data_IF_000814259558
#
_entry.id   IF_000814259558
#
_cell.length_a   1.000
_cell.length_b   1.000
_cell.length_c   1.000
_cell.angle_alpha   90.00
_cell.angle_beta   90.00
_cell.angle_gamma   90.00
#
_symmetry.space_group_name_H-M   'P 1'
#
loop_
_entity.id
_entity.type
_entity.pdbx_description
1 polymer ?
#
# COMPACT_ATOMS: atom_id res chain seq x y z
N UNK A 1 8.20 -27.75 -5.39
CA UNK A 1 8.23 -26.55 -3.83
C UNK A 1 6.21 -26.19 -4.17
N UNK A 2 6.01 -26.40 -2.64
CA UNK A 2 4.37 -26.11 -2.95
C UNK A 2 3.91 -24.47 -3.43
N UNK A 3 3.19 -24.68 -3.91
CA UNK A 3 2.79 -23.83 -4.48
C UNK A 3 2.08 -22.56 -3.27
N UNK A 4 1.72 -22.99 -2.33
CA UNK A 4 1.42 -21.74 -1.32
C UNK A 4 2.71 -21.36 -0.73
N UNK A 5 3.76 -21.92 -0.83
CA UNK A 5 4.93 -21.11 -0.05
C UNK A 5 5.50 -20.18 -1.45
N UNK A 6 5.31 -20.39 -2.61
CA UNK A 6 5.51 -19.52 -3.75
C UNK A 6 4.81 -18.65 -3.98
N UNK A 7 3.52 -18.23 -3.70
CA UNK A 7 2.71 -17.32 -3.20
C UNK A 7 2.76 -16.38 -2.38
N UNK A 8 3.06 -16.90 -1.13
CA UNK A 8 4.02 -16.39 0.23
C UNK A 8 4.71 -15.58 -0.19
N UNK A 9 5.89 -15.99 -0.50
CA UNK A 9 7.13 -15.35 -0.99
C UNK A 9 7.19 -13.80 -1.93
N UNK A 10 5.83 -14.48 -2.86
CA UNK A 10 5.45 -13.13 -4.10
C UNK A 10 4.80 -12.41 -3.71
N UNK A 11 3.87 -12.68 -2.57
CA UNK A 11 3.20 -11.67 -1.85
C UNK A 11 3.94 -10.50 -0.98
N UNK A 12 4.75 -11.66 0.00
CA UNK A 12 5.85 -11.23 1.33
C UNK A 12 6.50 -9.84 0.41
N UNK A 13 7.50 -10.37 -0.93
CA UNK A 13 7.85 -9.32 -1.79
C UNK A 13 7.26 -8.00 -2.35
N UNK A 14 6.21 -8.68 -2.84
CA UNK A 14 5.24 -7.21 -3.40
C UNK A 14 4.71 -5.96 -1.94
N UNK A 15 4.87 -6.07 -1.28
CA UNK A 15 4.58 -5.47 -0.24
C UNK A 15 5.72 -4.96 0.46
N UNK A 16 6.79 -5.78 0.59
CA UNK A 16 7.68 -5.33 1.26
C UNK A 16 8.32 -4.01 0.24
N UNK A 17 8.33 -4.04 -0.96
CA UNK A 17 8.38 -2.87 -2.27
C UNK A 17 7.84 -1.54 -1.52
N UNK A 18 6.34 -1.77 -1.52
CA UNK A 18 5.74 -0.90 -0.37
C UNK A 18 6.20 -0.33 0.29
N UNK A 19 6.05 -1.02 1.34
CA UNK A 19 6.89 -1.05 2.91
C UNK A 19 8.36 -0.18 3.08
N UNK A 20 8.87 -0.41 2.06
CA UNK A 20 10.39 0.32 1.65
C UNK A 20 10.54 1.36 2.02
N UNK A 21 9.15 2.52 1.62
CA UNK A 21 9.24 3.90 1.46
C UNK A 21 7.77 4.39 1.90
N UNK A 22 6.56 3.78 1.67
CA UNK A 22 5.09 4.51 2.28
C UNK A 22 5.40 5.22 3.29
N UNK A 23 5.69 4.91 4.36
CA UNK A 23 5.89 5.21 5.84
C UNK A 23 6.81 6.31 6.03
N UNK A 24 8.21 6.59 5.15
CA UNK A 24 9.05 6.99 5.65
C UNK A 24 8.88 8.37 4.62
N UNK A 25 8.54 7.91 3.39
CA UNK A 25 8.92 9.02 2.65
C UNK A 25 8.73 10.71 2.81
N UNK A 26 7.76 10.39 3.48
CA UNK A 26 7.27 11.90 3.90
C UNK A 26 8.34 12.66 4.99
N UNK A 27 8.87 11.99 5.58
CA UNK A 27 10.15 12.63 6.53
C UNK A 27 11.46 12.89 5.43
N UNK A 28 11.71 11.97 4.93
CA UNK A 28 12.58 12.23 3.84
C UNK A 28 12.54 13.65 2.90
N UNK A 29 11.36 13.57 2.43
CA UNK A 29 10.82 15.21 1.13
C UNK A 29 10.55 16.08 2.66
N UNK A 30 10.29 16.55 4.02
CA UNK A 30 10.50 17.04 4.39
C UNK A 30 11.82 17.65 4.88
N UNK A 31 12.52 16.57 5.33
CA UNK A 31 14.07 17.25 5.42
C UNK A 31 14.90 17.56 4.33
N UNK A 32 14.51 17.46 3.10
CA UNK A 32 14.75 17.73 2.07
C UNK A 32 14.40 19.43 1.56
N UNK A 33 13.35 19.98 1.99
CA UNK A 33 12.55 21.21 2.17
C UNK A 33 11.41 20.94 0.91
N UNK A 34 11.15 19.64 0.64
CA UNK A 34 9.94 19.29 0.21
C UNK A 34 8.69 18.53 0.50
N UNK A 35 8.79 19.10 2.38
CA UNK A 35 7.62 18.73 3.10
C UNK A 35 6.10 19.19 2.78
N UNK A 36 6.18 20.39 1.82
CA UNK A 36 4.95 21.17 1.55
C UNK A 36 4.72 20.17 0.17
N UNK A 37 5.01 19.51 -0.74
CA UNK A 37 4.66 18.90 -1.59
C UNK A 37 4.40 17.00 -1.06
N UNK A 38 4.09 16.83 0.45
CA UNK A 38 4.08 15.49 0.51
C UNK A 38 2.81 15.24 -0.02
N UNK A 39 1.78 16.09 -0.06
CA UNK A 39 0.38 15.78 -0.43
C UNK A 39 0.09 14.95 -1.95
N UNK A 40 1.16 15.80 -3.04
CA UNK A 40 1.06 15.47 -4.37
C UNK A 40 1.59 14.07 -4.56
N UNK A 41 2.28 13.49 -3.68
CA UNK A 41 3.58 12.43 -3.87
C UNK A 41 2.76 11.33 -3.48
N UNK A 42 1.47 11.43 -2.82
CA UNK A 42 0.57 10.83 -1.77
C UNK A 42 -0.66 10.44 -2.83
N UNK A 43 -0.87 11.63 -3.36
CA UNK A 43 -1.86 11.93 -4.64
C UNK A 43 -2.04 11.29 -5.77
N UNK A 44 -0.26 11.20 -5.86
CA UNK A 44 0.49 10.62 -7.35
C UNK A 44 -0.40 8.75 -7.65
N UNK A 45 -0.36 8.37 -6.59
CA UNK A 45 -1.08 6.79 -6.52
C UNK A 45 -2.43 6.58 -6.64
N UNK A 46 -3.05 7.38 -6.17
CA UNK A 46 -4.37 7.52 -6.64
C UNK A 46 -4.49 7.63 -7.77
N UNK A 47 -3.71 8.80 -8.55
CA UNK A 47 -3.94 9.18 -10.48
C UNK A 47 -3.67 8.07 -11.02
N UNK A 48 -2.18 7.16 -10.66
CA UNK A 48 -2.05 6.70 -11.38
C UNK A 48 -3.13 5.24 -11.57
N UNK A 49 -3.88 5.12 -10.40
CA UNK A 49 -4.75 3.86 -10.05
C UNK A 49 -5.75 3.78 -10.65
N UNK A 50 -6.45 5.27 -11.29
CA UNK A 50 -7.50 5.45 -12.46
C UNK A 50 -7.61 4.61 -13.52
N UNK A 51 -6.29 4.61 -14.00
CA UNK A 51 -5.80 4.43 -15.69
C UNK A 51 -5.18 2.89 -15.67
N UNK A 52 -3.51 3.05 -14.88
CA UNK A 52 -2.69 2.25 -14.83
C UNK A 52 -3.36 0.62 -14.65
N UNK A 53 -4.20 0.45 -13.80
CA UNK A 53 -4.24 -1.30 -13.43
C UNK A 53 -5.41 -1.77 -14.70
N UNK A 54 -6.11 -0.36 -15.42
CA UNK A 54 -7.11 -1.08 -16.52
C UNK A 54 -5.99 -1.11 -17.46
N UNK A 55 -4.93 -0.59 -18.45
CA UNK A 55 -3.96 -0.86 -19.22
C UNK A 55 -3.53 -1.65 -19.10
N UNK A 56 -2.86 -1.96 -17.75
CA UNK A 56 -1.50 -3.38 -17.25
C UNK A 56 -2.67 -4.61 -17.59
N UNK A 57 -4.00 -4.47 -17.07
CA UNK A 57 -5.17 -5.66 -17.48
C UNK A 57 -5.37 -6.07 -18.59
N UNK A 58 -5.40 -5.18 -19.73
CA UNK A 58 -5.68 -5.36 -20.80
C UNK A 58 -4.82 -6.40 -21.17
N UNK A 59 -3.43 -5.44 -21.23
CA UNK A 59 -1.84 -6.20 -21.65
C UNK A 59 -1.77 -7.68 -21.23
N UNK A 60 -2.15 -8.00 -19.71
CA UNK A 60 -2.09 -9.38 -19.49
C UNK A 60 -3.41 -10.24 -19.60
N UNK A 61 -4.35 -9.78 -20.21
CA UNK A 61 -5.43 -10.87 -20.61
C UNK A 61 -5.02 -11.34 -22.19
N UNK A 62 -4.30 -9.96 -22.74
CA UNK A 62 -4.69 -10.30 -24.19
C UNK A 62 -2.96 -10.84 -25.03
N UNK A 63 -2.23 -9.84 -24.24
CA UNK A 63 -0.91 -10.20 -24.78
C UNK A 63 0.62 -10.52 -24.34
N UNK A 64 0.86 -10.29 -22.78
CA UNK A 64 1.49 -10.66 -22.23
C UNK A 64 1.50 -11.71 -20.37
N UNK A 65 1.97 -12.97 -20.81
CA UNK A 65 1.45 -13.39 -18.98
C UNK A 65 1.38 -12.49 -18.45
N UNK A 66 0.11 -12.64 -17.35
CA UNK A 66 -0.01 -12.08 -16.09
C UNK A 66 1.10 -11.82 -15.18
N UNK A 67 1.91 -13.23 -15.05
CA UNK A 67 3.48 -13.23 -14.26
C UNK A 67 4.86 -12.39 -14.62
N UNK A 68 4.57 -12.83 -16.08
CA UNK A 68 5.95 -11.73 -16.90
C UNK A 68 5.45 -10.16 -16.79
N UNK A 69 4.28 -9.89 -16.77
CA UNK A 69 3.82 -8.52 -16.57
C UNK A 69 3.90 -7.47 -15.35
N UNK A 70 3.15 -8.85 -14.37
CA UNK A 70 4.43 -8.43 -12.96
C UNK A 70 5.45 -8.46 -13.13
N UNK A 71 6.86 -9.00 -13.54
CA UNK A 71 7.77 -9.03 -13.26
C UNK A 71 8.45 -7.54 -14.13
N UNK A 72 7.82 -7.63 -14.86
CA UNK A 72 8.52 -6.26 -16.06
C UNK A 72 8.24 -5.11 -15.38
N UNK A 73 6.52 -5.00 -14.52
CA UNK A 73 6.22 -4.07 -13.91
C UNK A 73 7.11 -3.61 -12.37
N UNK A 74 7.23 -4.45 -11.96
CA UNK A 74 8.49 -4.16 -10.69
C UNK A 74 9.67 -4.06 -11.45
N UNK A 75 10.36 -4.70 -12.60
CA UNK A 75 11.55 -4.01 -12.66
C UNK A 75 11.87 -2.44 -13.22
N UNK A 76 10.58 -2.21 -14.05
CA UNK A 76 10.52 -0.70 -14.62
C UNK A 76 10.29 0.30 -13.13
N UNK A 77 9.34 -0.47 -12.42
CA UNK A 77 9.78 0.70 -10.95
C UNK A 77 10.33 0.36 -10.22
N UNK A 78 11.21 -0.94 -9.93
CA UNK A 78 12.57 -0.23 -9.68
C UNK A 78 13.43 0.52 -10.46
N UNK A 79 13.92 0.26 -11.61
CA UNK A 79 14.73 1.26 -12.19
C UNK A 79 14.51 2.75 -12.26
N UNK A 80 13.05 3.10 -12.13
CA UNK A 80 12.43 4.69 -11.83
C UNK A 80 13.06 4.92 -10.32
N UNK A 81 13.05 4.06 -8.91
CA UNK A 81 12.88 4.16 -8.28
C UNK A 81 14.47 4.32 -7.74
N UNK A 82 15.37 3.77 -8.65
CA UNK A 82 16.94 3.68 -8.56
C UNK A 82 17.21 5.19 -9.04
N UNK A 83 16.45 5.71 -10.10
CA UNK A 83 16.37 7.10 -10.98
C UNK A 83 15.98 8.31 -10.03
N UNK A 84 15.39 7.72 -8.78
CA UNK A 84 15.06 8.73 -7.48
C UNK A 84 16.14 8.49 -6.43
N UNK A 85 16.30 7.83 -6.41
CA UNK A 85 17.59 7.25 -4.92
C UNK A 85 19.09 8.10 -5.83
N UNK A 86 19.45 7.73 -6.72
CA UNK A 86 20.35 8.34 -7.41
C UNK A 86 20.48 9.85 -7.52
N UNK A 87 19.62 10.34 -8.10
CA UNK A 87 19.12 11.75 -8.04
C UNK A 87 19.32 12.26 -6.99
N UNK A 88 18.36 11.67 -5.97
CA UNK A 88 18.24 12.03 -3.86
C UNK A 88 19.91 12.20 -3.62
N UNK A 89 20.63 10.95 -4.18
CA UNK A 89 22.15 10.98 -3.93
C UNK A 89 23.14 12.16 -4.59
N UNK A 90 22.68 12.48 -5.77
CA UNK A 90 23.78 13.34 -6.09
C UNK A 90 23.10 14.91 -6.15
N UNK A 91 21.71 15.30 -5.94
CA UNK A 91 21.68 16.56 -5.89
C UNK A 91 21.74 16.84 -4.28
N UNK A 92 22.07 16.14 -2.88
CA UNK A 92 22.32 16.19 -2.26
C UNK A 92 21.04 16.95 -1.22
N UNK A 93 21.17 18.60 -1.05
CA UNK A 93 20.26 19.32 -0.08
C UNK A 93 19.33 20.30 -1.19
N UNK A 94 20.11 20.17 -2.42
CA UNK A 94 19.39 21.02 -3.77
C UNK A 94 18.33 20.34 -4.62
N UNK A 95 17.42 19.01 -4.10
CA UNK A 95 16.38 18.29 -5.18
C UNK A 95 15.27 18.75 -5.23
N UNK A 96 15.37 18.88 -6.65
CA UNK A 96 14.10 19.30 -7.13
C UNK A 96 13.12 18.45 -7.56
N UNK A 97 11.95 19.05 -6.84
CA UNK A 97 10.38 19.28 -6.65
C UNK A 97 10.16 18.14 -8.21
N UNK A 98 10.46 18.79 -9.22
CA UNK A 98 10.13 18.23 -10.43
C UNK A 98 10.72 17.14 -10.80
N UNK A 99 11.76 17.02 -10.78
CA UNK A 99 12.69 15.91 -11.20
C UNK A 99 12.40 14.21 -10.18
N UNK A 100 12.85 14.59 -9.07
CA UNK A 100 12.36 13.27 -7.78
C UNK A 100 11.06 13.36 -8.01
N UNK A 101 9.88 14.04 -8.23
CA UNK A 101 8.63 13.47 -8.50
C UNK A 101 8.17 12.93 -9.62
N UNK A 102 8.79 13.55 -10.86
CA UNK A 102 8.99 12.75 -12.07
C UNK A 102 9.41 10.81 -12.26
N UNK A 103 10.64 10.63 -11.27
CA UNK A 103 11.01 9.53 -11.33
C UNK A 103 9.75 8.67 -10.11
N UNK A 104 9.79 9.47 -9.40
CA UNK A 104 8.68 8.90 -8.56
C UNK A 104 7.20 8.50 -8.83
N UNK A 105 6.51 9.44 -9.91
CA UNK A 105 5.37 9.25 -10.38
C UNK A 105 5.51 7.90 -11.56
N UNK A 106 6.88 7.70 -12.17
CA UNK A 106 6.60 6.86 -13.12
C UNK A 106 7.09 5.70 -12.60
N UNK A 107 7.64 5.44 -11.66
CA UNK A 107 7.66 4.20 -10.56
C UNK A 107 6.15 3.92 -10.11
N UNK A 108 5.47 4.90 -9.65
CA UNK A 108 4.37 3.91 -9.10
C UNK A 108 3.03 3.72 -9.90
N UNK A 109 3.20 4.61 -11.46
CA UNK A 109 2.65 4.03 -12.30
C UNK A 109 2.84 2.69 -13.27
N UNK A 110 3.75 1.99 -12.65
CA UNK A 110 3.80 0.84 -12.52
C UNK A 110 4.19 -0.08 -11.41
N UNK A 111 4.00 0.44 -10.50
CA UNK A 111 3.87 -0.53 -9.28
C UNK A 111 2.40 -0.27 -8.78
N UNK A 112 1.76 0.64 -9.08
CA UNK A 112 0.85 0.53 -8.65
C UNK A 112 -0.56 -0.91 -9.24
N UNK A 113 -0.49 -1.13 -10.55
CA UNK A 113 -1.11 -1.87 -11.25
C UNK A 113 -0.91 -3.36 -10.98
N UNK A 114 0.20 -3.10 -10.19
CA UNK A 114 0.87 -4.90 -9.93
C UNK A 114 -0.12 -5.44 -8.51
N UNK A 115 -0.50 -4.36 -8.11
CA UNK A 115 -1.43 -4.79 -6.78
C UNK A 115 -2.71 -6.30 -7.50
N UNK A 116 -3.37 -5.53 -8.15
CA UNK A 116 -4.62 -6.66 -8.89
C UNK A 116 -3.46 -7.48 -9.76
N UNK A 117 -2.46 -7.71 -10.19
CA UNK A 117 -1.82 -8.63 -11.05
C UNK A 117 -1.45 -9.40 -10.03
N UNK A 118 -0.50 -9.42 -9.08
CA UNK A 118 -0.19 -10.05 -8.48
C UNK A 118 -1.18 -11.19 -7.77
N UNK A 119 -2.95 -10.49 -7.34
CA UNK A 119 -3.33 -11.35 -7.19
C UNK A 119 -3.99 -12.17 -8.30
N UNK A 120 -4.41 -11.53 -9.33
CA UNK A 120 -4.52 -12.64 -10.64
C UNK A 120 -3.58 -13.38 -10.75
N UNK A 121 -2.02 -13.49 -10.60
CA UNK A 121 -1.23 -14.15 -10.79
C UNK A 121 -1.59 -15.65 -9.29
N UNK A 122 -1.76 -15.03 -8.31
CA UNK A 122 -2.09 -15.83 -7.28
C UNK A 122 -3.28 -16.70 -7.47
N UNK A 123 -4.36 -16.14 -8.01
CA UNK A 123 -5.61 -17.14 -8.18
C UNK A 123 -5.60 -18.14 -8.93
N UNK A 124 -4.51 -17.71 -10.27
CA UNK A 124 -4.63 -18.34 -11.29
C UNK A 124 -3.53 -19.93 -10.71
N UNK A 125 -2.62 -19.23 -9.94
CA UNK A 125 -1.52 -20.53 -9.66
C UNK A 125 -2.47 -21.48 -8.87
N UNK A 126 -3.17 -20.79 -8.03
CA UNK A 126 -4.32 -21.80 -6.56
C UNK A 126 -5.53 -22.88 -7.50
N UNK A 127 -5.88 -22.13 -8.47
CA UNK A 127 -7.51 -23.05 -9.43
C UNK A 127 -5.90 -23.76 -9.88
N UNK A 128 -4.99 -23.51 -10.86
CA UNK A 128 -4.43 -24.95 -11.47
C UNK A 128 -3.52 -25.86 -10.63
N UNK A 129 -3.96 -25.40 -9.33
CA UNK A 129 -3.32 -26.18 -8.09
C UNK A 129 -4.36 -27.10 -7.49
N UNK A 130 -5.51 -26.95 -8.28
CA UNK A 130 -7.46 -27.57 -7.53
C UNK A 130 -7.09 -26.68 -6.01
N UNK A 131 -6.70 -25.92 -5.50
CA UNK A 131 -6.80 -25.47 -4.02
C UNK A 131 -7.92 -24.39 -4.44
N UNK A 132 -8.89 -24.21 -2.90
CA UNK A 132 -10.31 -23.38 -3.48
C UNK A 132 -9.32 -21.96 -2.63
N UNK A 133 -9.36 -20.92 -3.68
CA UNK A 133 -8.84 -19.99 -3.58
C UNK A 133 -9.04 -18.86 -2.37
N UNK A 134 -10.57 -18.89 -2.28
CA UNK A 134 -11.27 -18.37 -0.83
C UNK A 134 -10.73 -18.79 0.12
N UNK A 135 -10.29 -20.20 0.48
CA UNK A 135 -10.04 -20.22 1.48
C UNK A 135 -8.35 -19.98 1.69
N UNK A 136 -7.20 -20.42 0.50
CA UNK A 136 -6.39 -20.68 0.79
C UNK A 136 -5.05 -19.15 0.65
N UNK A 137 -6.37 -18.21 -0.52
CA UNK A 137 -5.66 -16.64 -0.73
C UNK A 137 -5.36 -16.03 0.80
N UNK A 138 -6.46 -15.84 1.57
CA UNK A 138 -6.27 -15.02 2.77
C UNK A 138 -5.16 -14.94 3.64
N UNK A 139 -4.56 -16.33 4.06
CA UNK A 139 -3.76 -16.58 4.89
C UNK A 139 -2.05 -16.20 3.65
N UNK A 140 -2.29 -16.35 2.67
CA UNK A 140 -0.97 -15.89 1.78
C UNK A 140 -0.60 -14.37 1.91
N UNK A 141 -1.64 -13.69 1.69
CA UNK A 141 -2.32 -12.87 1.66
C UNK A 141 -1.42 -11.86 2.73
N UNK A 142 -1.76 -12.19 4.10
CA UNK A 142 -1.30 -11.65 5.14
C UNK A 142 0.19 -12.00 5.64
N UNK A 143 0.82 -12.69 4.82
CA UNK A 143 2.40 -12.42 4.31
C UNK A 143 2.81 -11.41 3.84
N UNK A 144 1.95 -10.63 2.81
CA UNK A 144 1.98 -9.42 2.03
C UNK A 144 2.50 -8.33 3.31
N UNK A 145 1.54 -8.48 4.28
CA UNK A 145 1.71 -7.15 5.30
C UNK A 145 2.75 -7.42 6.25
N UNK A 146 3.61 -8.69 6.29
CA UNK A 146 4.89 -8.88 7.40
C UNK A 146 5.75 -8.86 5.95
N UNK A 147 5.93 -8.54 4.84
CA UNK A 147 7.02 -8.50 4.42
C UNK A 147 7.04 -6.59 3.94
N UNK A 148 5.88 -5.84 4.21
CA UNK A 148 5.55 -4.57 3.78
C UNK A 148 6.42 -4.15 5.80
N UNK A 149 5.65 -5.17 7.00
CA UNK A 149 6.78 -4.00 8.00
C UNK A 149 8.03 -4.97 8.20
N UNK A 150 8.33 -6.15 7.87
CA UNK A 150 9.79 -6.17 7.58
C UNK A 150 10.77 -5.09 6.48
N UNK A 151 10.44 -4.77 5.66
CA UNK A 151 10.31 -3.58 5.17
C UNK A 151 10.88 -2.29 5.84
N UNK A 152 9.62 -1.88 6.55
CA UNK A 152 9.44 -0.65 7.16
C UNK A 152 10.92 -1.01 8.52
N UNK A 153 11.06 -2.41 9.10
CA UNK A 153 11.76 -2.23 10.24
C UNK A 153 13.56 -2.28 9.63
N UNK A 154 13.42 -2.62 8.69
CA UNK A 154 14.87 -3.01 7.80
C UNK A 154 15.47 -1.16 7.44
N UNK A 155 14.15 -0.34 6.82
CA UNK A 155 14.46 0.84 6.99
C UNK A 155 14.77 1.80 7.93
N UNK A 156 14.11 1.51 8.86
CA UNK A 156 14.20 2.49 10.39
C UNK A 156 15.39 2.02 10.70
N UNK A 157 15.77 0.72 10.83
CA UNK A 157 16.92 0.45 11.49
C UNK A 157 18.32 0.39 11.15
N UNK A 158 18.55 0.63 9.47
CA UNK A 158 19.22 1.13 8.68
C UNK A 158 19.24 2.18 8.78
N UNK A 159 18.62 3.05 9.52
CA UNK A 159 18.98 4.76 9.37
C UNK A 159 18.32 5.41 8.07
N UNK A 160 17.43 4.61 7.03
CA UNK A 160 16.97 4.94 6.15
C UNK A 160 16.29 5.56 5.80
N UNK A 161 15.26 5.76 7.05
CA UNK A 161 14.21 6.63 6.64
C UNK A 161 13.77 7.81 6.37
N UNK A 162 15.16 8.72 6.28
CA UNK A 162 14.97 10.31 6.28
C UNK A 162 15.79 10.41 5.35
N UNK A 163 16.50 9.27 3.89
CA UNK A 163 17.24 10.03 3.52
C UNK A 163 17.18 8.68 1.54
N UNK A 164 17.99 9.31 1.05
CA UNK A 164 17.04 8.24 -0.53
C UNK A 164 17.35 6.92 -0.35
N UNK A 165 18.34 6.19 0.35
CA UNK A 165 18.04 5.00 0.80
C UNK A 165 16.89 3.81 0.72
N UNK A 166 15.99 4.34 1.06
CA UNK A 166 14.77 3.92 1.11
C UNK A 166 14.01 3.38 -0.09
N UNK A 167 14.90 4.56 -1.15
CA UNK A 167 14.37 3.90 -3.06
C UNK A 167 15.03 3.39 -3.32
N UNK A 168 16.71 2.81 -2.98
CA UNK A 168 17.47 1.42 -3.59
C UNK A 168 16.75 0.13 -2.59
N UNK A 169 16.21 0.62 -1.57
CA UNK A 169 15.96 -0.64 -0.43
C UNK A 169 14.99 -1.23 -1.17
N UNK A 170 13.96 0.00 -2.16
CA UNK A 170 12.37 -0.57 -2.19
C UNK A 170 12.74 -1.39 -3.87
N UNK A 171 14.02 -0.85 -4.64
CA UNK A 171 14.29 -1.21 -5.94
C UNK A 171 14.72 -2.41 -5.66
N UNK A 172 15.35 -2.88 -4.89
CA UNK A 172 16.63 -3.75 -3.94
C UNK A 172 15.18 -5.13 -4.28
N UNK A 173 14.13 -4.91 -3.63
CA UNK A 173 13.34 -5.84 -3.38
C UNK A 173 12.27 -5.73 -5.08
N UNK A 174 12.61 -4.97 -5.67
CA UNK A 174 11.64 -4.61 -7.13
C UNK A 174 12.28 -5.85 -7.54
N UNK A 175 13.54 -5.51 -7.73
CA UNK A 175 14.29 -6.87 -8.70
C UNK A 175 14.36 -7.94 -8.50
N UNK A 176 14.40 -8.29 -7.11
CA UNK A 176 13.89 -9.66 -6.35
C UNK A 176 12.38 -10.28 -7.31
N UNK A 177 11.84 -9.36 -7.10
CA UNK A 177 10.56 -9.89 -7.45
C UNK A 177 10.53 -10.15 -8.87
N UNK A 178 11.13 -8.62 -9.15
CA UNK A 178 10.63 -9.05 -11.07
C UNK A 178 11.57 -10.33 -11.46
N UNK A 179 12.70 -10.87 -10.76
CA UNK A 179 13.20 -12.21 -11.05
C UNK A 179 12.26 -13.45 -11.23
N UNK A 180 12.05 -13.16 -9.37
CA UNK A 180 11.44 -14.38 -8.87
C UNK A 180 9.87 -14.49 -9.48
N UNK A 181 9.31 -13.58 -9.87
CA UNK A 181 8.10 -13.52 -11.01
C UNK A 181 7.97 -14.45 -12.13
N UNK A 182 9.32 -14.47 -12.94
CA UNK A 182 9.24 -15.09 -14.36
C UNK A 182 9.43 -16.53 -13.57
N UNK A 183 10.08 -17.19 -12.71
CA UNK A 183 9.91 -18.71 -11.89
C UNK A 183 8.55 -19.07 -11.87
N UNK A 184 7.22 -18.23 -11.10
CA UNK A 184 5.98 -18.86 -11.09
C UNK A 184 4.79 -19.37 -12.05
N UNK A 185 4.45 -20.07 -12.18
CA UNK A 185 3.12 -20.64 -12.78
C UNK A 185 2.89 -19.48 -13.78
N UNK A 186 2.98 -20.44 -15.15
CA UNK A 186 2.48 -19.92 -16.46
C UNK A 186 0.80 -19.24 -16.41
N UNK A 187 0.65 -18.33 -16.15
CA UNK A 187 -0.81 -17.31 -16.45
C UNK A 187 -1.30 -17.00 -17.66
N UNK A 188 -1.57 -18.34 -18.42
CA UNK A 188 -2.08 -18.20 -20.17
C UNK A 188 -2.78 -17.23 -20.22
N UNK A 189 -2.43 -15.98 -21.51
CA UNK A 189 -3.47 -15.23 -22.06
C UNK A 189 -4.63 -15.87 -22.70
N UNK A 190 -5.52 -14.76 -21.73
CA UNK A 190 -6.68 -15.27 -22.81
C UNK A 190 -6.94 -14.79 -24.01
N UNK A 191 -6.23 -15.83 -25.04
CA UNK A 191 -6.73 -15.60 -26.33
C UNK A 191 -8.14 -16.31 -27.22
N UNK A 192 -8.93 -15.20 -27.19
CA UNK A 192 -10.44 -14.99 -27.53
C UNK A 192 -11.06 -16.21 -28.37
N UNK A 193 -11.30 -17.30 -27.38
CA UNK A 193 -12.04 -18.72 -27.83
C UNK A 193 -13.14 -18.24 -28.47
N UNK A 194 -13.78 -17.31 -28.79
CA UNK A 194 -15.08 -16.72 -29.10
C UNK A 194 -15.66 -15.32 -28.98
N UNK A 195 -15.14 -14.99 -30.10
CA UNK A 195 -16.10 -13.54 -30.74
C UNK A 195 -16.52 -12.53 -30.18
N UNK A 196 -16.61 -12.41 -28.50
CA UNK A 196 -16.81 -11.32 -27.96
C UNK A 196 -15.61 -10.34 -27.36
N UNK A 197 -15.42 -9.32 -28.21
CA UNK A 197 -14.35 -8.17 -28.07
C UNK A 197 -15.38 -7.24 -26.83
N UNK A 198 -14.79 -7.66 -25.85
CA UNK A 198 -15.33 -6.67 -24.17
C UNK A 198 -15.00 -5.15 -24.58
N UNK A 199 -16.00 -5.03 -24.25
CA UNK A 199 -16.39 -2.94 -25.35
C UNK A 199 -14.96 -2.50 -24.40
N UNK A 200 -14.58 -1.51 -24.95
CA UNK A 200 -13.68 -0.46 -24.06
C UNK A 200 -14.33 -0.26 -23.25
N UNK A 201 -15.58 0.08 -22.77
CA UNK A 201 -16.27 0.58 -21.63
C UNK A 201 -16.58 -0.20 -20.61
N UNK A 202 -16.50 -1.57 -21.26
CA UNK A 202 -16.18 -2.81 -19.66
C UNK A 202 -14.63 -3.27 -19.76
N UNK A 203 -14.21 -2.81 -20.60
CA UNK A 203 -12.05 -2.78 -20.23
C UNK A 203 -12.18 -1.88 -19.32
N UNK A 204 -12.37 -0.90 -19.75
CA UNK A 204 -12.04 0.65 -18.32
C UNK A 204 -12.42 0.31 -16.97
N UNK A 205 -14.13 -0.60 -17.10
CA UNK A 205 -14.87 -0.78 -15.33
C UNK A 205 -15.50 0.43 -15.77
N UNK A 206 -15.66 1.15 -16.71
CA UNK A 206 -16.49 2.94 -16.85
C UNK A 206 -17.86 2.01 -16.50
N UNK A 207 -18.38 1.55 -16.36
CA UNK A 207 -19.81 0.78 -16.03
C UNK A 207 -20.28 0.98 -14.23
N UNK A 208 -19.05 1.24 -13.59
CA UNK A 208 -18.74 1.08 -12.30
C UNK A 208 -19.39 2.82 -12.14
N UNK A 209 -19.27 3.80 -12.82
CA UNK A 209 -19.92 4.56 -12.39
C UNK A 209 -21.55 4.93 -12.19
N UNK A 210 -22.12 3.30 -13.21
CA UNK A 210 -23.74 3.33 -12.94
C UNK A 210 -24.30 2.90 -11.72
N UNK A 211 -23.14 2.72 -10.75
CA UNK A 211 -23.38 2.89 -9.37
C UNK A 211 -23.83 3.95 -8.59
N UNK A 212 -23.08 5.12 -9.20
CA UNK A 212 -23.59 6.58 -8.19
C UNK A 212 -24.68 6.47 -9.13
N UNK A 213 -25.49 6.06 -9.47
CA UNK A 213 -27.16 6.45 -9.64
C UNK A 213 -28.08 5.81 -8.81
N UNK A 214 -27.20 4.85 -7.94
CA UNK A 214 -28.10 4.41 -6.92
C UNK A 214 -27.69 5.43 -5.44
N UNK A 215 -28.30 5.93 -5.07
CA UNK A 215 -27.98 7.27 -3.59
C UNK A 215 -27.49 6.22 -2.66
N UNK A 216 -27.87 5.25 -2.39
CA UNK A 216 -26.69 4.48 -1.37
C UNK A 216 -25.56 4.43 -1.52
N UNK A 217 -25.28 3.60 -2.55
CA UNK A 217 -23.67 3.99 -3.43
C UNK A 217 -23.27 4.93 -3.38
N UNK A 218 -23.82 6.22 -3.89
CA UNK A 218 -23.00 7.73 -4.00
C UNK A 218 -22.17 8.29 -2.73
N UNK A 219 -23.48 7.66 -1.76
CA UNK A 219 -23.11 8.31 -0.22
C UNK A 219 -22.32 7.52 0.22
N UNK A 220 -22.39 6.49 -0.07
CA UNK A 220 -21.07 5.49 0.39
C UNK A 220 -20.03 5.85 0.04
N UNK A 221 -19.66 5.63 -1.79
CA UNK A 221 -18.90 6.39 -2.19
C UNK A 221 -17.90 7.34 -1.59
N UNK A 222 -18.99 8.51 -1.47
CA UNK A 222 -18.66 10.38 -1.04
C UNK A 222 -17.22 9.83 0.51
N UNK A 223 -18.48 8.87 1.36
CA UNK A 223 -18.20 8.69 2.36
C UNK A 223 -16.58 8.07 2.29
N UNK A 224 -16.34 7.18 1.47
CA UNK A 224 -15.49 6.01 1.45
C UNK A 224 -14.04 6.91 0.70
N UNK A 225 -14.78 8.00 0.11
CA UNK A 225 -13.23 9.05 -0.85
C UNK A 225 -12.87 10.02 0.69
N UNK A 226 -13.89 10.36 1.38
CA UNK A 226 -13.12 11.35 2.89
C UNK A 226 -12.33 10.34 4.06
N UNK A 227 -13.27 9.08 4.02
CA UNK A 227 -12.04 8.12 4.78
C UNK A 227 -11.07 8.02 4.21
N UNK A 228 -10.54 7.51 3.10
CA UNK A 228 -9.66 7.38 2.15
C UNK A 228 -8.46 8.64 2.45
N UNK A 229 -8.88 9.76 2.47
CA UNK A 229 -8.34 10.93 2.82
C UNK A 229 -7.65 11.03 3.89
N UNK A 230 -8.51 10.57 4.35
CA UNK A 230 -7.84 10.19 6.48
C UNK A 230 -6.70 9.29 6.69
N UNK A 231 -6.91 8.25 5.57
CA UNK A 231 -5.56 7.46 5.66
C UNK A 231 -4.24 8.28 4.45
N UNK A 232 -4.79 8.07 3.60
CA UNK A 232 -3.73 9.36 3.05
C UNK A 232 -2.64 9.91 4.09
N UNK A 233 -3.60 10.86 4.83
CA UNK A 233 -2.66 11.84 6.05
C UNK A 233 -2.18 10.68 6.56
N UNK A 234 -2.47 9.74 7.15
CA UNK A 234 -1.59 8.60 7.79
C UNK A 234 -0.81 8.03 7.05
N UNK A 235 -0.43 7.69 6.10
CA UNK A 235 0.74 7.56 5.23
C UNK A 235 1.39 8.45 5.18
N UNK A 236 1.35 9.72 4.58
CA UNK A 236 2.51 10.64 4.44
C UNK A 236 2.73 11.40 5.78
N UNK A 237 2.02 11.65 6.48
CA UNK A 237 2.30 12.63 7.76
C UNK A 237 2.53 12.32 8.86
N UNK A 238 2.17 10.60 9.20
CA UNK A 238 2.32 10.03 10.94
C UNK A 238 3.91 10.21 10.86
N UNK A 239 5.05 10.00 10.30
CA UNK A 239 6.10 9.92 10.32
C UNK A 239 6.77 11.38 10.49
N UNK A 240 6.72 12.09 9.28
CA UNK A 240 6.87 13.49 9.77
C UNK A 240 6.15 14.05 10.80
N UNK A 241 5.02 13.84 11.16
CA UNK A 241 4.92 14.45 13.29
C UNK A 241 5.10 13.53 13.98
N UNK A 242 5.79 12.31 14.13
CA UNK A 242 6.55 12.26 15.40
C UNK A 242 7.55 12.46 15.19
N UNK A 243 8.18 12.64 14.27
CA UNK A 243 9.86 13.26 13.76
C UNK A 243 10.21 14.49 14.14
N UNK A 244 8.67 15.23 13.68
CA UNK A 244 9.15 16.49 14.11
C UNK A 244 9.28 16.95 15.14
N UNK A 245 9.27 16.40 16.64
CA UNK A 245 9.53 16.19 18.03
C UNK A 245 10.89 16.50 18.23
N UNK A 246 11.51 15.72 17.13
CA UNK A 246 13.03 15.82 17.20
C UNK A 246 13.91 17.31 17.48
N UNK A 247 12.53 18.29 16.75
CA UNK A 247 13.05 20.11 17.23
C UNK A 247 13.11 20.44 18.51
N UNK A 248 12.65 19.27 19.29
CA UNK A 248 12.22 19.74 20.98
C UNK A 248 13.35 18.47 21.48
N UNK A 249 14.30 19.51 22.81
CA UNK A 249 15.37 18.92 23.09
C UNK A 249 14.73 17.69 24.25
N UNK A 250 14.02 17.50 24.84
CA UNK A 250 13.55 16.55 25.79
C UNK A 250 12.96 15.33 25.03
N UNK A 251 12.48 15.22 23.40
CA UNK A 251 12.18 14.72 22.78
C UNK A 251 13.24 14.20 21.39
N UNK A 252 14.27 14.38 21.46
CA UNK A 252 15.18 14.39 20.65
C UNK A 252 15.48 12.59 20.83
N UNK A 253 15.75 12.58 21.84
CA UNK A 253 16.75 10.92 22.07
C UNK A 253 15.49 9.99 22.81
N UNK A 254 14.06 10.26 22.78
CA UNK A 254 13.33 9.26 22.59
C UNK A 254 12.90 8.36 21.44
N UNK A 255 12.24 7.36 21.80
CA UNK A 255 12.34 6.06 20.96
C UNK A 255 11.45 5.82 19.84
N UNK A 256 10.21 6.70 20.01
CA UNK A 256 9.57 7.21 19.31
C UNK A 256 9.76 8.35 18.14
N UNK A 257 10.71 9.64 18.79
CA UNK A 257 11.31 9.94 17.45
C UNK A 257 12.23 9.46 16.41
N UNK A 258 13.03 8.44 17.18
CA UNK A 258 14.69 7.98 16.80
C UNK A 258 13.69 6.99 15.55
N UNK A 259 12.99 5.76 16.04
CA UNK A 259 12.51 4.77 15.59
C UNK A 259 10.55 5.04 15.19
N UNK A 260 10.71 6.40 14.55
CA UNK A 260 9.29 6.78 14.02
C UNK A 260 8.61 5.75 13.29
N UNK A 261 9.27 4.90 12.04
CA UNK A 261 8.81 4.51 11.02
C UNK A 261 8.49 2.56 12.07
N UNK A 262 9.32 2.55 12.48
CA UNK A 262 9.17 1.24 13.99
C UNK A 262 7.82 0.60 14.73
N UNK A 263 7.71 2.21 15.51
CA UNK A 263 6.61 2.76 16.18
C UNK A 263 5.07 3.07 14.96
N UNK A 264 5.19 3.38 14.08
CA UNK A 264 4.32 3.15 13.02
C UNK A 264 3.75 1.55 12.26
N UNK A 265 4.82 0.80 12.43
CA UNK A 265 4.28 -0.59 12.08
C UNK A 265 3.74 -1.63 13.01
N UNK A 266 3.35 -0.94 14.55
CA UNK A 266 2.40 -1.72 14.88
C UNK A 266 0.95 -0.99 14.39
N UNK A 267 0.83 -0.43 13.47
CA UNK A 267 -0.53 -0.25 13.03
C UNK A 267 -0.55 -1.31 11.92
N UNK A 268 0.46 -1.66 11.10
CA UNK A 268 0.10 -2.82 10.14
C UNK A 268 -0.10 -4.44 10.68
N UNK A 269 1.04 -4.39 12.09
CA UNK A 269 0.28 -5.64 12.94
C UNK A 269 -0.95 -5.61 13.28
N UNK A 270 -1.38 -4.30 13.39
CA UNK A 270 -2.29 -4.08 14.43
C UNK A 270 -3.58 -4.64 13.02
N UNK A 271 -3.75 -4.01 11.80
CA UNK A 271 -4.25 -4.06 10.47
C UNK A 271 -4.59 -5.64 10.54
N UNK A 272 -3.14 -6.47 10.08
CA UNK A 272 -3.10 -7.75 10.49
C UNK A 272 -3.97 -8.74 11.09
N UNK A 273 -3.98 -7.92 12.46
CA UNK A 273 -4.83 -9.25 13.58
C UNK A 273 -6.02 -8.46 13.43
N UNK A 274 -6.73 -7.20 13.09
CA UNK A 274 -8.04 -6.76 12.88
C UNK A 274 -8.89 -7.63 11.92
N UNK A 275 -7.92 -8.10 10.54
CA UNK A 275 -8.37 -8.61 9.51
C UNK A 275 -9.29 -9.95 9.98
N UNK A 276 -8.63 -10.56 11.13
CA UNK A 276 -9.33 -12.17 11.45
C UNK A 276 -10.16 -11.50 12.66
N UNK A 277 -10.60 -10.69 12.83
CA UNK A 277 -11.55 -10.20 13.71
C UNK A 277 -13.21 -9.78 12.68
N UNK A 278 -12.60 -9.72 11.60
CA UNK A 278 -13.52 -9.00 11.09
C UNK A 278 -15.02 -9.98 11.04
N UNK A 279 -14.64 -11.38 10.56
CA UNK A 279 -15.77 -12.41 10.70
C UNK A 279 -16.81 -12.40 11.88
N UNK A 280 -16.33 -11.90 12.84
CA UNK A 280 -16.93 -11.89 14.27
C UNK A 280 -17.60 -10.76 14.58
N UNK A 281 -16.86 -9.62 14.16
CA UNK A 281 -17.52 -8.34 14.67
C UNK A 281 -19.08 -8.35 13.42
N UNK A 282 -18.73 -8.51 11.92
CA UNK A 282 -19.64 -8.53 11.39
C UNK A 282 -20.74 -9.05 11.35
N UNK A 283 -20.97 -10.78 11.77
CA UNK A 283 -21.68 -11.49 12.73
C UNK A 283 -22.59 -11.24 13.97
N UNK A 284 -21.88 -10.91 14.63
CA UNK A 284 -22.26 -9.34 15.61
C UNK A 284 -23.20 -8.37 15.87
N UNK A 285 -22.43 -7.74 14.94
CA UNK A 285 -23.11 -6.32 14.61
C UNK A 285 -23.56 -5.46 13.55
N UNK A 286 -23.30 -6.13 12.71
CA UNK A 286 -23.56 -6.40 10.93
C UNK A 286 -22.88 -5.06 10.50
N UNK A 287 -22.90 -4.56 9.20
CA UNK A 287 -22.02 -4.12 8.03
C UNK A 287 -22.40 -2.02 8.94
N UNK A 288 -23.32 -2.01 8.65
CA UNK A 288 -23.76 -0.57 9.25
C UNK A 288 -23.06 -0.02 10.94
N UNK A 289 -22.85 -1.01 11.62
CA UNK A 289 -22.42 -0.71 13.06
C UNK A 289 -21.20 -1.05 12.70
N UNK A 290 -20.64 -1.86 12.21
CA UNK A 290 -19.28 -1.90 11.51
C UNK A 290 -18.71 -0.67 11.03
N UNK A 291 -19.11 -0.77 10.32
CA UNK A 291 -18.57 0.76 9.57
C UNK A 291 -18.65 2.10 10.41
N UNK A 292 -19.77 1.90 11.28
CA UNK A 292 -19.72 3.30 12.78
C UNK A 292 -17.95 3.33 13.18
N UNK A 293 -18.05 1.93 14.10
CA UNK A 293 -17.17 1.92 14.85
C UNK A 293 -15.56 1.89 14.04
N UNK A 294 -15.46 1.72 12.73
CA UNK A 294 -14.08 2.39 11.92
C UNK A 294 -14.49 3.97 11.92
N UNK A 295 -15.47 3.99 11.58
CA UNK A 295 -15.44 5.84 11.58
C UNK A 295 -14.83 6.58 12.77
N UNK A 296 -15.82 6.08 13.92
CA UNK A 296 -14.97 6.47 15.52
C UNK A 296 -13.44 6.14 15.64
N UNK A 297 -13.05 5.03 15.28
CA UNK A 297 -11.62 4.12 15.17
C UNK A 297 -10.64 5.59 14.46
N UNK A 298 -11.16 6.20 13.59
CA UNK A 298 -10.79 6.86 12.45
C UNK A 298 -10.45 8.45 13.56
N UNK A 299 -11.56 8.64 14.22
CA UNK A 299 -11.54 9.87 15.29
C UNK A 299 -10.59 9.85 16.13
N UNK A 300 -10.76 8.88 16.59
CA UNK A 300 -10.06 8.43 18.10
C UNK A 300 -8.30 8.20 17.84
N UNK A 301 -8.17 8.13 16.57
CA UNK A 301 -6.66 7.66 15.83
C UNK A 301 -6.34 8.80 16.23
N UNK A 302 -6.75 10.15 15.25
CA UNK A 302 -6.05 11.27 14.90
C UNK A 302 -6.23 12.29 16.52
N UNK A 303 -7.27 11.91 17.00
CA UNK A 303 -6.99 12.73 18.42
C UNK A 303 -6.35 12.08 19.21
N UNK A 304 -5.35 10.57 19.41
CA UNK A 304 -4.44 9.75 20.08
C UNK A 304 -3.11 10.79 19.59
N UNK A 305 -2.76 11.22 18.16
CA UNK A 305 -2.02 11.46 17.36
C UNK A 305 -2.09 13.39 17.98
N UNK A 306 -2.81 13.91 17.79
CA UNK A 306 -3.30 15.15 18.64
C UNK A 306 -2.87 15.76 19.79
N UNK A 307 -2.94 14.49 20.93
CA UNK A 307 -3.06 14.73 21.96
C UNK A 307 -1.85 14.17 22.81
N UNK A 308 -1.32 13.02 21.77
CA UNK A 308 0.30 12.25 22.22
C UNK A 308 1.44 13.01 22.87
N UNK A 309 2.26 12.32 22.83
CA UNK A 309 4.10 13.12 22.57
C UNK A 309 4.92 11.67 22.35
N UNK A 310 5.90 12.03 22.12
CA UNK A 310 6.91 10.60 21.97
C UNK A 310 7.76 10.35 23.88
N UNK A 311 7.47 11.12 24.16
CA UNK A 311 7.81 11.26 26.02
C UNK A 311 6.83 9.84 26.88
N UNK A 312 6.30 10.75 27.84
CA UNK A 312 5.57 10.31 28.58
C UNK A 312 3.70 9.94 28.03
N UNK A 313 3.40 10.37 27.17
CA UNK A 313 2.04 10.62 26.18
C UNK A 313 2.39 9.31 25.04
N UNK A 314 3.69 8.75 24.68
CA UNK A 314 3.78 7.67 23.88
C UNK A 314 2.97 6.47 24.12
N UNK A 315 2.54 6.47 24.85
CA UNK A 315 1.13 5.45 25.01
C UNK A 315 -0.22 5.57 24.35
N UNK A 316 -0.62 6.86 23.87
CA UNK A 316 -1.33 7.65 23.19
C UNK A 316 -1.27 7.76 21.64
N UNK A 317 0.30 7.63 21.39
CA UNK A 317 0.61 6.77 20.14
C UNK A 317 0.60 5.52 19.54
N UNK A 318 0.81 4.66 20.82
CA UNK A 318 0.69 3.17 20.73
C UNK A 318 -0.69 2.48 20.68
N UNK A 319 -1.75 2.93 21.33
CA UNK A 319 -3.33 3.26 21.40
C UNK A 319 -3.65 3.69 20.07
N UNK A 320 -2.92 4.75 19.32
CA UNK A 320 -3.46 4.96 17.81
C UNK A 320 -3.21 4.42 17.57
N UNK A 321 -2.15 3.34 17.18
CA UNK A 321 -1.47 2.66 16.16
C UNK A 321 -2.35 1.31 16.14
N UNK A 322 -2.68 1.02 17.48
CA UNK A 322 -3.25 -0.22 17.75
C UNK A 322 -5.12 0.17 17.30
N UNK A 323 -5.85 1.39 17.24
CA UNK A 323 -7.33 1.54 16.69
C UNK A 323 -6.98 1.48 15.13
N UNK A 324 -5.49 1.82 14.36
CA UNK A 324 -5.45 2.20 13.02
C UNK A 324 -5.81 0.45 12.32
N UNK A 325 -6.19 -0.68 12.85
CA UNK A 325 -6.40 -1.99 12.27
C UNK A 325 -7.69 -1.90 12.20
N UNK A 326 -9.02 -1.13 13.45
CA UNK A 326 -10.21 -1.11 13.63
C UNK A 326 -10.55 0.12 12.37
N UNK A 327 -9.59 1.13 12.33
CA UNK A 327 -10.23 2.18 11.25
C UNK A 327 -10.04 1.71 10.07
N UNK A 328 -9.06 0.90 9.94
CA UNK A 328 -8.75 0.39 7.98
C UNK A 328 -9.36 -0.69 7.55
N UNK A 329 -9.71 -1.49 8.34
CA UNK A 329 -9.82 -2.89 7.60
C UNK A 329 -11.01 -2.87 8.28
N UNK A 330 -12.42 -2.47 9.39
CA UNK A 330 -13.56 -2.86 9.50
C UNK A 330 -14.08 -1.69 8.55
N UNK A 331 -14.39 -0.61 7.67
CA UNK A 331 -14.10 0.12 6.72
C UNK A 331 -13.88 -0.65 5.85
N UNK A 332 -12.87 -1.02 5.13
CA UNK A 332 -12.14 -1.21 3.57
C UNK A 332 -13.07 -3.09 3.21
N UNK A 333 -12.82 -3.79 4.82
CA UNK A 333 -13.40 -5.14 4.15
C UNK A 333 -14.92 -4.52 3.90
N UNK A 334 -15.87 -4.24 4.83
CA UNK A 334 -17.43 -4.00 5.40
C UNK A 334 -17.47 -2.93 4.02
N UNK A 335 -16.93 -2.20 3.67
CA UNK A 335 -17.42 -1.65 2.50
C UNK A 335 -17.40 -1.76 1.07
N UNK A 336 -16.15 -3.02 1.00
CA UNK A 336 -16.27 -4.10 -0.52
C UNK A 336 -16.94 -5.32 -0.11
N UNK A 337 -17.89 -5.32 0.96
CA UNK A 337 -19.21 -6.00 1.20
C UNK A 337 -20.48 -5.27 0.65
N UNK A 338 -20.16 -4.20 0.79
CA UNK A 338 -21.65 -3.76 0.71
C UNK A 338 -21.71 -3.21 -0.47
N UNK A 339 -20.49 -2.96 -1.50
CA UNK A 339 -20.86 -2.80 -2.68
C UNK A 339 -21.42 -3.95 -3.92
#
# INVERSE_FOLDING_TARGET
MNIKIRLIIMNFLQFAVWGAYLTSMGTYLTKIGLGSHIGIFYAMQGIVSLFMPAILGIIADRWVPAQRLLGLSHLLAALFMVGAGYYGMTAGDDVSFTVLFSFYSMSVAFYMPTLALSNSVAYTALDKAGLDTIKAFPPIRTCGTIGFICSMWLVDLLGFQANYMQFFTCAVWGVILAVYANTLPQCPVTRNTGGQRKSLVEALGLKAFLLFRQRKMAIFFIFSMLLGVSLQITNGFANPFITSFSAIPEYADTFGVQHANLLISLSQISETCCILLIPFFLGRFGIKKVMLIAMIAWVLRFGLFGLGNPGSGVWMFILSMIVYGVAFDFFNVSGSLFV
#
